data_IF_872853810936
#
_entry.id   IF_872853810936
#
_cell.length_a   1.000
_cell.length_b   1.000
_cell.length_c   1.000
_cell.angle_alpha   90.00
_cell.angle_beta   90.00
_cell.angle_gamma   90.00
#
_symmetry.space_group_name_H-M   'P 1'
#
loop_
_entity.id
_entity.type
_entity.pdbx_description
1 polymer ?
#
# COMPACT_ATOMS: atom_id res chain seq x y z
N UNK A 1 -7.69 20.15 6.09
CA UNK A 1 -6.97 19.76 7.61
C UNK A 1 -5.52 21.29 7.60
N UNK A 2 -4.65 20.47 7.08
CA UNK A 2 -3.69 21.28 7.41
C UNK A 2 -3.72 23.15 7.30
N UNK A 3 -4.25 23.17 6.26
CA UNK A 3 -4.53 24.32 6.03
C UNK A 3 -5.45 25.20 7.00
N UNK A 4 -5.94 24.56 7.85
CA UNK A 4 -6.61 24.81 9.12
C UNK A 4 -6.32 25.13 10.35
N UNK A 5 -5.02 24.41 10.26
CA UNK A 5 -3.88 24.47 11.57
C UNK A 5 -4.07 25.90 12.28
N UNK A 6 -4.21 25.87 13.67
CA UNK A 6 -4.11 27.14 14.33
C UNK A 6 -5.44 28.57 14.14
N UNK A 7 -5.81 27.81 13.18
CA UNK A 7 -7.46 28.93 12.65
C UNK A 7 -8.07 28.77 13.99
N UNK A 8 -9.20 30.16 14.00
CA UNK A 8 -10.21 30.09 15.47
C UNK A 8 -11.35 29.06 15.30
N UNK A 9 -12.31 28.39 15.86
CA UNK A 9 -13.13 27.96 16.05
C UNK A 9 -14.24 28.69 15.43
N UNK A 10 -14.82 27.92 14.18
CA UNK A 10 -15.90 28.81 13.61
C UNK A 10 -17.22 27.71 13.08
N UNK A 11 -18.50 27.80 13.18
CA UNK A 11 -19.71 27.03 12.35
C UNK A 11 -19.31 26.66 11.35
N UNK A 12 -18.95 27.50 10.47
CA UNK A 12 -18.61 26.94 8.75
C UNK A 12 -17.01 25.75 8.55
N UNK A 13 -16.56 26.27 9.86
CA UNK A 13 -15.41 25.53 9.93
C UNK A 13 -15.37 24.34 10.00
N UNK A 14 -16.65 23.60 11.19
CA UNK A 14 -17.12 22.52 11.84
C UNK A 14 -17.71 21.98 10.47
N UNK A 15 -18.24 22.80 10.36
CA UNK A 15 -19.66 22.27 8.66
C UNK A 15 -18.92 21.84 7.74
N UNK A 16 -17.61 22.67 7.46
CA UNK A 16 -17.20 22.24 6.15
C UNK A 16 -16.03 21.09 6.44
N UNK A 17 -15.70 20.82 7.69
CA UNK A 17 -14.87 19.55 7.86
C UNK A 17 -15.73 18.12 8.02
N UNK A 18 -16.99 18.18 8.92
CA UNK A 18 -17.87 17.60 8.73
C UNK A 18 -18.54 16.68 7.67
N UNK A 19 -18.61 17.97 6.09
CA UNK A 19 -18.93 17.60 5.26
C UNK A 19 -17.87 17.35 4.65
N UNK A 20 -16.60 17.27 4.44
CA UNK A 20 -15.30 16.55 4.17
C UNK A 20 -15.48 15.19 4.63
N UNK A 21 -15.69 14.52 5.52
CA UNK A 21 -15.49 13.59 6.43
C UNK A 21 -16.96 12.71 5.62
N UNK A 22 -17.81 13.50 5.98
CA UNK A 22 -18.71 13.11 4.60
C UNK A 22 -18.75 12.03 3.46
N UNK A 23 -17.70 13.36 2.27
CA UNK A 23 -17.80 13.03 1.55
C UNK A 23 -16.44 11.95 1.25
N UNK A 24 -15.15 12.22 2.31
CA UNK A 24 -14.17 10.82 1.71
C UNK A 24 -15.26 9.37 2.45
N UNK A 25 -16.20 9.33 3.22
CA UNK A 25 -16.95 8.30 4.34
C UNK A 25 -17.57 7.77 2.66
N UNK A 26 -18.21 8.35 1.93
CA UNK A 26 -19.37 7.92 1.02
C UNK A 26 -18.39 7.74 -0.30
N UNK A 27 -17.28 8.32 -0.17
CA UNK A 27 -16.32 7.96 -1.65
C UNK A 27 -16.08 6.04 -0.74
N UNK A 28 -15.97 5.60 -0.06
CA UNK A 28 -15.43 4.50 0.06
C UNK A 28 -14.10 3.47 -0.18
N UNK A 29 -12.97 5.09 -0.21
CA UNK A 29 -11.97 4.47 -0.37
C UNK A 29 -11.14 3.51 0.58
N UNK A 30 -10.63 2.60 0.65
CA UNK A 30 -9.54 2.34 1.87
C UNK A 30 -8.36 3.13 1.82
N UNK A 31 -7.94 4.00 1.14
CA UNK A 31 -7.01 4.73 1.37
C UNK A 31 -7.18 6.05 1.68
N UNK A 32 -8.58 6.25 1.77
CA UNK A 32 -9.01 7.42 2.95
C UNK A 32 -8.79 7.79 4.25
N UNK A 33 -8.54 6.28 4.60
CA UNK A 33 -8.39 6.64 6.33
C UNK A 33 -7.40 7.52 6.97
N UNK A 34 -6.54 8.18 6.51
CA UNK A 34 -5.57 8.59 6.92
C UNK A 34 -6.42 10.25 6.72
N UNK A 35 -6.77 10.30 5.64
CA UNK A 35 -7.52 11.87 5.51
C UNK A 35 -8.95 11.97 6.64
N UNK A 36 -9.36 10.82 6.44
CA UNK A 36 -10.37 11.00 7.06
C UNK A 36 -10.22 10.85 8.70
N UNK A 37 -9.41 10.42 9.47
CA UNK A 37 -8.54 10.45 10.55
C UNK A 37 -8.35 12.12 10.68
N UNK A 38 -7.27 12.75 10.48
CA UNK A 38 -6.86 13.87 9.74
C UNK A 38 -7.96 14.83 9.85
N UNK A 39 -8.95 14.35 9.35
CA UNK A 39 -10.21 15.64 9.47
C UNK A 39 -10.49 15.31 11.05
N UNK A 40 -11.09 14.04 11.60
CA UNK A 40 -11.85 13.98 12.63
C UNK A 40 -10.47 14.63 13.66
N UNK A 41 -9.34 14.80 13.85
CA UNK A 41 -8.22 15.01 14.36
C UNK A 41 -8.55 16.64 14.58
N UNK A 42 -8.50 17.48 13.47
CA UNK A 42 -9.20 18.66 13.05
C UNK A 42 -10.43 18.98 13.94
N UNK A 43 -11.53 18.35 14.00
CA UNK A 43 -12.44 18.32 14.00
C UNK A 43 -12.46 18.95 15.56
N UNK A 44 -11.59 17.79 16.52
CA UNK A 44 -11.63 18.06 17.94
C UNK A 44 -11.07 19.19 18.37
N UNK A 45 -10.70 20.10 17.36
CA UNK A 45 -10.01 21.44 17.57
C UNK A 45 -11.28 22.70 17.10
N UNK A 46 -11.66 22.18 16.63
CA UNK A 46 -12.40 23.40 15.88
C UNK A 46 -14.25 23.25 15.75
N UNK A 47 -14.60 23.64 17.44
CA UNK A 47 -16.13 23.55 17.97
C UNK A 47 -16.43 24.30 18.73
N UNK A 48 -17.77 25.21 18.57
CA UNK A 48 -18.30 26.30 19.29
C UNK A 48 -19.12 25.53 19.77
N UNK A 49 -19.22 24.49 20.48
CA UNK A 49 -20.40 24.09 21.29
C UNK A 49 -21.98 23.27 20.96
N UNK A 50 -21.75 23.57 19.81
CA UNK A 50 -23.08 23.04 19.14
C UNK A 50 -23.78 21.35 19.58
N UNK A 51 -24.67 21.13 20.49
CA UNK A 51 -25.42 20.03 20.42
C UNK A 51 -25.53 19.22 19.27
N UNK A 52 -26.20 19.75 18.17
CA UNK A 52 -26.18 18.82 17.18
C UNK A 52 -25.14 18.26 16.50
N UNK A 53 -24.06 19.09 16.40
CA UNK A 53 -22.45 18.29 15.65
C UNK A 53 -22.29 17.13 16.37
N UNK A 54 -22.35 17.07 17.87
CA UNK A 54 -21.86 15.67 18.82
C UNK A 54 -22.85 14.57 18.42
N UNK A 55 -24.15 14.97 18.14
CA UNK A 55 -24.85 14.16 17.51
C UNK A 55 -24.98 13.13 16.55
N UNK A 56 -24.17 14.15 15.43
CA UNK A 56 -23.92 13.73 14.12
C UNK A 56 -22.83 13.29 14.10
N UNK A 57 -21.50 13.50 14.93
CA UNK A 57 -20.54 12.75 15.37
C UNK A 57 -20.27 11.27 15.91
N UNK A 58 -21.33 11.14 16.58
CA UNK A 58 -21.37 9.92 17.26
C UNK A 58 -21.26 8.76 16.20
N UNK A 59 -21.52 9.12 14.77
CA UNK A 59 -22.25 7.94 14.16
C UNK A 59 -20.67 7.23 13.26
N UNK A 60 -19.67 7.90 13.70
CA UNK A 60 -18.06 7.18 13.35
C UNK A 60 -17.84 6.89 14.70
N UNK A 61 -18.89 6.69 15.86
CA UNK A 61 -17.77 5.82 16.55
C UNK A 61 -18.30 3.92 16.20
N UNK A 62 -19.05 3.86 15.26
CA UNK A 62 -19.58 2.46 14.67
C UNK A 62 -18.88 2.61 13.40
N UNK A 63 -17.87 3.27 12.95
CA UNK A 63 -16.95 3.16 11.49
C UNK A 63 -16.42 1.42 11.49
N UNK A 64 -16.13 1.29 10.74
CA UNK A 64 -15.90 -0.06 9.92
C UNK A 64 -14.44 0.06 10.31
N UNK A 65 -13.54 0.96 10.23
CA UNK A 65 -12.16 1.01 10.14
C UNK A 65 -12.11 1.61 12.12
N UNK A 66 -11.51 0.77 12.63
CA UNK A 66 -11.12 1.16 14.14
C UNK A 66 -10.15 2.41 14.12
N UNK A 67 -9.30 3.01 13.87
CA UNK A 67 -8.43 4.25 13.80
C UNK A 67 -9.52 5.22 13.57
N UNK A 68 -10.40 5.23 12.34
CA UNK A 68 -11.47 6.30 12.24
C UNK A 68 -12.50 6.14 13.45
N UNK A 69 -13.07 5.20 14.39
CA UNK A 69 -13.55 5.16 14.84
C UNK A 69 -12.96 5.99 16.12
N UNK A 70 -11.74 5.30 16.59
CA UNK A 70 -11.13 5.85 17.76
C UNK A 70 -10.65 7.38 17.56
N UNK A 71 -10.72 7.61 16.62
CA UNK A 71 -10.64 9.46 15.64
C UNK A 71 -11.99 10.40 16.33
N UNK A 72 -12.76 9.45 15.65
CA UNK A 72 -14.40 9.83 16.31
C UNK A 72 -14.31 10.25 17.50
N UNK A 73 -14.18 8.99 18.83
CA UNK A 73 -14.09 9.28 19.87
C UNK A 73 -13.31 10.08 20.68
N UNK A 74 -11.85 10.08 19.96
CA UNK A 74 -11.29 11.37 20.67
C UNK A 74 -11.54 12.55 20.19
N UNK A 75 -12.36 13.09 19.07
CA UNK A 75 -12.53 14.65 19.14
C UNK A 75 -13.75 14.73 19.38
N UNK A 76 -15.00 13.58 20.11
CA UNK A 76 -15.49 13.98 20.83
C UNK A 76 -15.48 13.94 22.18
N UNK A 77 -14.48 13.80 22.63
CA UNK A 77 -14.37 13.91 23.98
C UNK A 77 -13.16 15.42 24.03
N UNK A 78 -12.81 15.31 22.91
CA UNK A 78 -11.88 17.10 23.21
C UNK A 78 -13.39 17.87 22.75
N UNK A 79 -14.49 17.87 22.47
CA UNK A 79 -15.64 18.32 22.50
C UNK A 79 -16.36 18.33 23.88
N UNK A 80 -17.08 17.54 24.11
CA UNK A 80 -17.71 17.16 26.02
C UNK A 80 -17.19 16.96 26.72
N UNK A 81 -15.85 16.69 26.77
CA UNK A 81 -15.32 16.27 27.69
C UNK A 81 -15.14 14.59 28.30
N UNK A 82 -16.40 13.74 28.03
CA UNK A 82 -16.48 12.94 28.36
C UNK A 82 -16.20 12.06 27.42
N UNK A 83 -15.37 10.60 27.87
CA UNK A 83 -15.25 9.66 27.47
C UNK A 83 -16.52 9.27 26.65
N UNK A 84 -16.09 8.74 25.11
CA UNK A 84 -16.88 7.72 24.04
C UNK A 84 -15.88 6.92 23.70
N UNK A 85 -16.94 5.32 24.04
CA UNK A 85 -16.17 4.20 23.52
C UNK A 85 -15.88 4.20 22.09
N UNK A 86 -15.04 4.10 21.05
CA UNK A 86 -15.27 3.17 19.78
C UNK A 86 -15.95 1.82 20.13
N UNK A 87 -17.03 1.60 18.95
CA UNK A 87 -17.78 0.58 18.62
C UNK A 87 -17.60 -0.12 17.13
N UNK A 88 -16.31 -0.10 16.70
CA UNK A 88 -16.51 -0.38 15.38
C UNK A 88 -17.02 -1.57 14.95
N UNK A 89 -18.12 -1.35 13.86
CA UNK A 89 -19.22 -2.36 13.46
C UNK A 89 -19.02 -2.25 12.12
N UNK A 90 -18.55 -3.98 11.64
CA UNK A 90 -18.32 -4.07 10.14
C UNK A 90 -16.67 -4.44 9.83
N UNK A 91 -16.37 -5.51 8.69
CA UNK A 91 -15.20 -6.46 8.26
C UNK A 91 -14.87 -5.59 7.11
N UNK A 92 -13.41 -4.57 7.74
CA UNK A 92 -12.63 -4.60 6.44
C UNK A 92 -12.54 -5.84 5.60
N UNK A 93 -12.38 -5.76 4.34
CA UNK A 93 -11.79 -7.14 3.48
C UNK A 93 -10.62 -7.30 3.75
N UNK A 94 -10.59 -8.05 4.49
CA UNK A 94 -8.82 -9.29 4.59
C UNK A 94 -8.64 -9.87 3.37
N UNK A 95 -7.97 -10.01 3.33
CA UNK A 95 -6.71 -11.34 2.35
C UNK A 95 -6.80 -12.54 3.61
N UNK A 96 -7.02 -13.37 3.43
CA UNK A 96 -6.69 -14.87 3.70
C UNK A 96 -5.18 -14.60 4.50
N UNK A 97 -4.52 -15.08 5.50
CA UNK A 97 -2.96 -15.25 5.98
C UNK A 97 -2.59 -16.43 5.01
N UNK A 98 -0.98 -16.61 4.64
CA UNK A 98 -0.46 -17.92 3.65
C UNK A 98 -0.54 -18.73 5.01
N UNK A 99 -0.60 -20.10 4.90
CA UNK A 99 -0.61 -20.87 5.40
C UNK A 99 1.32 -21.25 5.62
N UNK A 100 1.75 -21.91 6.89
CA UNK A 100 2.96 -22.42 6.59
C UNK A 100 3.69 -23.21 5.49
N UNK A 101 2.81 -23.61 5.18
CA UNK A 101 3.23 -24.62 4.23
C UNK A 101 3.63 -24.12 2.73
N UNK A 102 2.87 -23.08 2.67
CA UNK A 102 2.76 -22.09 1.59
C UNK A 102 4.08 -21.28 1.57
N UNK A 103 4.44 -20.66 2.90
CA UNK A 103 5.46 -20.12 3.09
C UNK A 103 7.05 -20.89 2.85
N UNK A 104 7.06 -22.19 3.36
CA UNK A 104 8.62 -22.80 3.24
C UNK A 104 8.39 -23.13 1.59
N UNK A 105 7.21 -23.73 1.22
CA UNK A 105 7.33 -23.76 -0.71
C UNK A 105 7.63 -22.69 -1.30
N UNK A 106 6.97 -21.42 -1.14
CA UNK A 106 7.48 -19.90 -1.89
C UNK A 106 9.10 -19.81 -1.08
N UNK A 107 9.79 -20.14 -0.46
CA UNK A 107 11.27 -20.15 -0.13
C UNK A 107 12.09 -20.92 -0.96
N UNK A 108 11.20 -22.33 -1.35
CA UNK A 108 11.83 -23.21 -2.13
C UNK A 108 12.46 -23.03 -3.64
N UNK A 109 11.94 -21.74 -4.15
CA UNK A 109 11.57 -21.56 -5.47
C UNK A 109 11.85 -20.02 -5.59
N UNK A 110 12.04 -19.44 -7.04
CA UNK A 110 12.35 -17.99 -7.61
C UNK A 110 10.69 -17.87 -8.35
N UNK A 111 10.72 -16.67 -8.16
CA UNK A 111 9.89 -15.50 -9.00
C UNK A 111 10.46 -15.55 -10.21
N UNK A 112 10.39 -16.22 -11.19
CA UNK A 112 10.58 -15.39 -12.48
C UNK A 112 9.91 -14.56 -13.63
N UNK A 113 10.37 -13.48 -13.84
CA UNK A 113 9.76 -12.16 -14.34
C UNK A 113 10.28 -12.11 -15.89
N UNK A 114 9.69 -12.48 -17.22
CA UNK A 114 9.81 -12.27 -18.66
C UNK A 114 9.98 -11.02 -18.98
N UNK A 115 10.84 -10.30 -18.81
CA UNK A 115 10.37 -8.96 -20.05
C UNK A 115 10.58 -9.13 -21.34
N UNK A 116 9.57 -8.17 -21.99
CA UNK A 116 9.76 -7.98 -23.62
C UNK A 116 9.63 -6.18 -23.99
N UNK A 117 10.53 -5.91 -24.82
CA UNK A 117 10.84 -4.59 -25.12
C UNK A 117 11.60 -3.72 -24.38
N UNK A 118 12.35 -2.79 -25.08
CA UNK A 118 13.03 -1.78 -24.80
C UNK A 118 14.53 -1.56 -23.76
N UNK A 119 14.76 -2.81 -23.59
CA UNK A 119 16.72 -2.87 -22.63
C UNK A 119 17.31 -2.27 -24.20
N UNK A 120 18.25 -1.42 -23.76
CA UNK A 120 19.30 -0.94 -24.79
C UNK A 120 20.50 -2.22 -24.61
N UNK A 121 20.39 -3.27 -25.57
CA UNK A 121 21.70 -4.24 -25.62
C UNK A 121 21.19 -5.91 -25.40
N UNK A 122 19.95 -6.14 -24.46
CA UNK A 122 19.56 -7.73 -24.90
C UNK A 122 18.42 -8.05 -25.33
N UNK A 123 18.70 -8.47 -26.77
CA UNK A 123 17.97 -8.91 -27.23
C UNK A 123 16.78 -8.63 -27.23
N UNK A 124 15.70 -9.71 -27.41
CA UNK A 124 14.62 -9.41 -27.73
C UNK A 124 13.29 -9.83 -25.85
N UNK A 125 13.93 -10.33 -25.43
CA UNK A 125 14.24 -10.70 -24.20
C UNK A 125 14.71 -10.54 -23.29
N UNK A 126 14.26 -10.52 -22.03
CA UNK A 126 15.30 -10.91 -20.43
C UNK A 126 14.31 -11.07 -19.51
N UNK A 127 15.07 -11.86 -18.67
CA UNK A 127 14.75 -12.51 -17.42
C UNK A 127 15.30 -11.98 -16.01
N UNK A 128 14.25 -11.60 -15.02
CA UNK A 128 14.63 -11.11 -13.76
C UNK A 128 14.56 -12.86 -12.75
N UNK A 129 14.73 -13.07 -12.03
CA UNK A 129 14.72 -14.17 -10.91
C UNK A 129 14.96 -13.61 -9.08
N UNK A 130 13.83 -13.85 -8.79
CA UNK A 130 13.48 -12.65 -7.91
C UNK A 130 13.66 -13.97 -6.55
N UNK A 131 14.36 -14.39 -5.60
CA UNK A 131 13.93 -15.10 -4.50
C UNK A 131 13.31 -14.16 -3.49
N UNK A 132 11.97 -15.24 -3.26
CA UNK A 132 10.79 -14.88 -2.34
C UNK A 132 11.33 -14.67 -0.79
N UNK A 133 11.11 -13.62 0.08
CA UNK A 133 11.33 -13.64 1.55
C UNK A 133 9.87 -14.02 2.26
N UNK A 134 9.41 -15.19 2.30
CA UNK A 134 7.97 -15.24 3.10
C UNK A 134 7.99 -14.92 4.22
N UNK A 135 9.16 -15.46 4.77
CA UNK A 135 8.83 -15.07 6.60
C UNK A 135 9.36 -13.45 6.79
N UNK A 136 10.06 -12.43 5.89
CA UNK A 136 9.98 -10.87 6.00
C UNK A 136 8.86 -10.75 6.23
N UNK A 137 8.23 -10.63 4.79
CA UNK A 137 7.12 -10.53 4.57
C UNK A 137 6.26 -11.07 3.77
N UNK A 138 5.29 -12.24 4.57
CA UNK A 138 4.44 -13.55 4.42
C UNK A 138 3.30 -13.29 3.98
N UNK A 139 2.49 -11.96 3.92
CA UNK A 139 1.48 -11.83 2.97
C UNK A 139 1.96 -10.90 1.61
N UNK A 140 2.63 -10.18 1.66
CA UNK A 140 3.28 -9.56 0.59
C UNK A 140 3.93 -10.88 -0.38
N UNK A 141 4.91 -11.73 -0.13
CA UNK A 141 5.35 -12.63 -0.72
C UNK A 141 4.43 -13.75 -1.46
N UNK A 142 3.43 -14.14 -0.78
CA UNK A 142 2.53 -15.37 -1.05
C UNK A 142 1.29 -14.31 -2.16
N UNK A 143 1.20 -13.20 -1.81
CA UNK A 143 0.43 -12.10 -2.52
C UNK A 143 0.98 -12.06 -4.03
N UNK A 144 2.27 -11.77 -4.05
CA UNK A 144 3.08 -11.67 -5.41
C UNK A 144 3.15 -13.05 -6.13
N UNK A 145 3.15 -13.89 -5.46
CA UNK A 145 2.79 -15.31 -6.00
C UNK A 145 2.10 -16.09 -6.54
N UNK A 146 0.82 -15.61 -6.08
CA UNK A 146 -0.38 -15.98 -6.31
C UNK A 146 -0.80 -14.68 -7.57
N UNK A 147 -0.61 -13.66 -7.62
CA UNK A 147 -0.64 -12.60 -8.81
C UNK A 147 0.09 -13.19 -9.77
N UNK A 148 1.46 -14.03 -10.00
CA UNK A 148 2.52 -14.86 -10.90
C UNK A 148 1.15 -15.80 -11.46
N UNK A 149 0.63 -16.43 -10.60
CA UNK A 149 1.15 -17.89 -10.36
C UNK A 149 -1.02 -17.57 -11.32
N UNK A 150 -1.56 -16.71 -11.35
CA UNK A 150 -2.74 -16.66 -11.32
C UNK A 150 -2.92 -16.09 -12.88
N UNK A 151 -1.37 -15.69 -13.61
CA UNK A 151 -1.64 -14.98 -14.36
C UNK A 151 -1.52 -13.32 -14.80
N UNK A 152 -2.20 -12.62 -13.54
CA UNK A 152 -2.27 -11.39 -13.40
C UNK A 152 -1.20 -10.09 -13.94
N UNK A 153 -0.23 -10.72 -13.22
CA UNK A 153 1.08 -9.78 -14.23
C UNK A 153 1.51 -10.41 -15.14
N UNK A 154 0.78 -10.73 -16.37
CA UNK A 154 1.22 -11.03 -17.57
C UNK A 154 0.43 -10.00 -18.42
N UNK A 155 1.57 -9.39 -19.14
CA UNK A 155 1.15 -8.42 -20.00
C UNK A 155 1.09 -6.70 -19.51
N UNK A 156 1.18 -6.96 -18.19
CA UNK A 156 1.39 -5.57 -16.93
C UNK A 156 2.93 -4.89 -17.47
N UNK A 157 2.99 -3.77 -17.38
CA UNK A 157 4.31 -2.75 -17.82
C UNK A 157 5.33 -2.23 -16.02
N UNK A 158 6.63 -2.39 -16.69
CA UNK A 158 6.91 -1.98 -15.56
C UNK A 158 7.27 -0.38 -16.03
N UNK A 159 6.02 0.74 -15.71
CA UNK A 159 5.68 1.80 -16.09
C UNK A 159 6.21 3.03 -15.41
N UNK A 160 7.09 2.99 -14.31
CA UNK A 160 8.15 3.95 -13.83
C UNK A 160 9.43 3.31 -13.67
N UNK A 161 10.31 4.11 -14.35
CA UNK A 161 12.11 3.48 -14.54
C UNK A 161 12.62 5.02 -13.76
N UNK A 162 12.82 5.40 -12.86
CA UNK A 162 13.61 6.13 -11.47
C UNK A 162 14.50 6.32 -11.69
N UNK A 163 15.91 6.92 -12.81
CA UNK A 163 17.34 6.49 -12.80
C UNK A 163 17.84 6.65 -11.37
N UNK A 164 18.67 5.70 -10.98
CA UNK A 164 19.11 5.88 -9.64
C UNK A 164 18.47 5.84 -8.49
N UNK A 165 17.16 5.11 -8.86
CA UNK A 165 16.25 4.41 -7.49
C UNK A 165 15.98 3.81 -7.72
N UNK A 166 14.54 3.37 -8.35
CA UNK A 166 13.34 2.21 -8.48
C UNK A 166 13.39 1.99 -9.76
N UNK A 167 12.88 0.75 -10.49
CA UNK A 167 11.93 0.22 -11.29
C UNK A 167 10.77 -0.04 -10.68
N UNK A 168 9.17 0.60 -11.05
CA UNK A 168 8.01 0.05 -10.87
C UNK A 168 7.29 -0.38 -11.84
N UNK A 169 6.38 -1.18 -11.46
CA UNK A 169 5.54 -2.21 -12.25
C UNK A 169 4.73 -2.75 -11.74
N UNK A 170 3.28 -3.63 -12.32
CA UNK A 170 2.36 -4.45 -11.87
C UNK A 170 1.11 -3.94 -11.61
N UNK A 171 0.99 -2.90 -12.56
CA UNK A 171 -0.55 -2.29 -12.49
C UNK A 171 -0.89 -2.35 -13.62
N UNK A 172 -2.54 -2.35 -13.49
CA UNK A 172 -3.21 -2.89 -14.51
C UNK A 172 -3.59 -1.30 -15.46
N UNK A 173 -3.42 -0.39 -14.74
CA UNK A 173 -3.34 1.16 -15.53
C UNK A 173 -2.43 1.52 -16.01
N UNK A 174 -1.13 0.71 -16.10
CA UNK A 174 -0.02 1.51 -16.37
C UNK A 174 0.58 2.56 -15.56
N UNK A 175 0.17 2.91 -14.19
CA UNK A 175 0.57 4.03 -13.59
C UNK A 175 0.36 3.86 -12.12
N UNK A 176 0.78 4.99 -11.44
CA UNK A 176 1.02 4.26 -10.02
C UNK A 176 -0.37 4.61 -9.04
N UNK A 177 -1.76 4.82 -9.76
CA UNK A 177 -2.80 5.04 -9.21
C UNK A 177 -4.15 4.05 -9.17
N UNK A 178 -4.05 2.66 -10.08
CA UNK A 178 -4.18 1.42 -10.17
C UNK A 178 -3.71 0.31 -9.84
N UNK A 179 -4.44 -0.93 -8.95
CA UNK A 179 -3.74 -1.79 -8.61
C UNK A 179 -4.66 -3.01 -8.56
N UNK A 180 -4.03 -4.02 -7.94
CA UNK A 180 -5.33 -5.26 -7.74
C UNK A 180 -5.89 -5.16 -5.68
N UNK A 181 -7.02 -5.02 -6.10
CA UNK A 181 -7.54 -4.70 -4.52
C UNK A 181 -7.21 -6.47 -3.78
N UNK A 182 -7.43 -6.28 -2.31
CA UNK A 182 -7.62 -5.22 -1.70
C UNK A 182 -6.45 -5.11 -1.00
N UNK A 183 -6.21 -4.07 -0.48
CA UNK A 183 -4.70 -3.36 -0.16
C UNK A 183 -4.28 -4.20 0.98
N UNK A 184 -3.13 -4.65 1.26
CA UNK A 184 -2.08 -5.26 2.07
C UNK A 184 -1.46 -4.43 3.06
N UNK A 185 -1.16 -4.38 4.10
CA UNK A 185 -0.99 -3.71 5.59
C UNK A 185 0.41 -3.93 5.00
N UNK A 186 1.60 -3.02 5.74
CA UNK A 186 2.58 -3.00 5.41
C UNK A 186 3.11 -3.55 6.84
N UNK A 187 4.58 -5.06 5.85
CA UNK A 187 4.69 -5.71 6.44
C UNK A 187 6.77 -5.41 6.47
N UNK A 188 6.55 -4.01 7.68
CA UNK A 188 7.78 -3.74 8.42
C UNK A 188 9.00 -4.57 8.67
N UNK A 189 9.96 -4.91 8.12
CA UNK A 189 10.90 -5.53 8.29
C UNK A 189 12.27 -5.18 8.78
N UNK A 190 13.32 -6.32 9.09
CA UNK A 190 14.61 -5.39 9.54
C UNK A 190 15.80 -5.47 8.27
N UNK A 191 15.06 -6.36 6.60
CA UNK A 191 16.16 -5.96 5.55
C UNK A 191 15.83 -4.45 5.17
N UNK A 192 16.87 -3.93 5.04
CA UNK A 192 17.34 -2.79 4.40
C UNK A 192 17.36 -2.62 2.66
N UNK A 193 16.45 -1.34 2.06
CA UNK A 193 16.31 -1.60 1.24
C UNK A 193 17.81 -0.81 -0.22
N UNK A 194 18.41 -2.46 0.20
CA UNK A 194 19.59 -2.63 -0.85
C UNK A 194 19.22 -2.64 -2.21
N UNK A 195 20.42 -2.66 -3.19
CA UNK A 195 20.15 -2.62 -4.57
C UNK A 195 19.99 -4.19 -4.73
N UNK A 196 19.24 -4.22 -5.72
CA UNK A 196 18.30 -5.66 -6.20
C UNK A 196 17.01 -6.16 -5.08
N UNK A 197 17.07 -5.20 -4.10
CA UNK A 197 15.47 -5.68 -3.29
C UNK A 197 14.47 -5.34 -3.57
N UNK A 198 13.22 -6.06 -3.95
CA UNK A 198 11.97 -6.08 -4.39
C UNK A 198 11.12 -5.71 -3.19
N UNK A 199 10.41 -4.78 -3.46
CA UNK A 199 9.14 -3.80 -2.16
C UNK A 199 7.83 -3.57 -2.76
N UNK A 200 7.16 -3.59 -2.02
CA UNK A 200 5.67 -3.37 -2.46
C UNK A 200 5.70 -1.69 -2.52
N UNK A 201 4.90 -1.55 -4.22
CA UNK A 201 4.55 0.14 -3.75
C UNK A 201 3.31 0.76 -3.53
N UNK A 202 3.32 1.48 -2.52
CA UNK A 202 2.06 1.92 -1.62
C UNK A 202 1.96 3.60 -1.90
N UNK A 203 0.67 4.01 -1.63
CA UNK A 203 0.71 5.09 -2.00
C UNK A 203 -0.01 5.94 -0.38
N UNK A 204 0.87 5.37 0.42
CA UNK A 204 0.67 5.71 2.71
C UNK A 204 0.75 4.29 2.93
N UNK A 205 0.55 4.55 3.91
CA UNK A 205 0.75 3.12 5.42
C UNK A 205 -0.24 2.72 4.48
N UNK A 206 -0.25 1.10 4.50
CA UNK A 206 -1.19 -0.28 4.39
C UNK A 206 -1.80 0.19 3.30
N UNK A 207 -1.42 0.54 1.91
CA UNK A 207 -2.30 0.65 0.77
C UNK A 207 -1.21 -0.26 -0.60
N UNK A 208 -1.04 -1.23 -0.07
CA UNK A 208 -0.22 -2.04 -1.01
C UNK A 208 -1.29 -3.09 -2.01
N UNK A 209 -1.15 -3.26 -3.14
CA UNK A 209 -2.14 -3.62 -4.06
C UNK A 209 -1.28 -4.25 -5.12
N UNK A 210 -0.61 -5.00 -4.65
CA UNK A 210 0.04 -6.22 -6.20
C UNK A 210 0.96 -5.02 -6.78
N UNK A 211 1.06 -3.81 -6.92
CA UNK A 211 2.23 -3.20 -7.90
C UNK A 211 3.52 -3.78 -6.91
N UNK A 212 4.79 -4.02 -7.58
CA UNK A 212 6.55 -3.62 -6.71
C UNK A 212 6.84 -2.90 -7.36
N UNK A 213 8.61 -2.64 -6.31
CA UNK A 213 9.77 -2.12 -7.25
C UNK A 213 10.52 -2.91 -6.89
N UNK A 214 11.75 -2.87 -7.77
CA UNK A 214 13.19 -2.93 -7.48
C UNK A 214 14.19 -1.80 -7.14
N UNK A 215 14.84 -2.01 -6.13
CA UNK A 215 16.06 -1.17 -5.86
C UNK A 215 16.91 -1.14 -6.57
N UNK A 216 17.13 -0.50 -7.68
CA UNK A 216 18.23 -0.17 -8.60
C UNK A 216 19.96 -0.26 -7.86
N UNK A 217 19.75 1.51 -6.82
CA UNK A 217 20.68 1.20 -6.17
C UNK A 217 20.33 1.44 -4.57
N UNK A 218 21.20 1.51 -3.78
CA UNK A 218 20.82 1.40 -2.12
C UNK A 218 20.17 2.87 -2.03
N UNK A 219 18.48 2.43 -1.37
CA UNK A 219 17.85 3.08 -0.49
C UNK A 219 17.24 3.18 0.56
N UNK A 220 18.33 3.19 1.60
CA UNK A 220 17.98 3.16 2.68
C UNK A 220 16.96 4.30 3.54
N UNK A 221 16.90 5.40 2.39
CA UNK A 221 15.42 5.98 2.93
C UNK A 221 13.95 5.65 2.54
N UNK A 222 14.47 4.40 1.98
CA UNK A 222 12.90 3.78 2.24
C UNK A 222 12.65 2.72 3.50
N UNK A 223 13.85 2.50 4.04
CA UNK A 223 13.59 1.36 5.30
C UNK A 223 12.54 2.05 6.59
N UNK A 224 11.87 0.84 6.89
CA UNK A 224 10.71 1.20 8.12
C UNK A 224 9.41 2.09 7.18
N UNK A 225 9.42 2.67 5.77
CA UNK A 225 8.10 2.60 5.44
C UNK A 225 7.74 1.90 3.85
N UNK A 226 8.53 1.32 3.76
CA UNK A 226 8.13 0.04 2.85
C UNK A 226 8.21 -1.27 3.26
N UNK A 227 7.50 -2.00 2.84
CA UNK A 227 7.62 -3.57 2.70
C UNK A 227 8.35 -4.32 1.82
N UNK A 228 10.10 -4.81 2.13
CA UNK A 228 10.62 -5.63 0.86
C UNK A 228 10.21 -7.05 1.19
N UNK A 229 10.05 -7.50 0.16
CA UNK A 229 9.43 -9.23 -0.15
C UNK A 229 10.43 -10.14 -0.69
N UNK A 230 11.29 -9.57 -1.20
CA UNK A 230 12.37 -10.40 -2.09
C UNK A 230 13.72 -9.76 -2.55
N UNK A 231 14.50 -10.07 -3.25
CA UNK A 231 15.43 -9.97 -3.87
C UNK A 231 15.98 -10.68 -5.28
N UNK A 232 16.11 -10.06 -5.82
CA UNK A 232 16.83 -10.29 -7.30
C UNK A 232 18.10 -10.78 -7.26
N UNK A 233 18.27 -12.26 -7.81
CA UNK A 233 18.93 -13.10 -7.47
C UNK A 233 19.65 -13.34 -9.02
N UNK A 234 19.23 -13.00 -10.16
CA UNK A 234 19.77 -12.99 -11.37
C UNK A 234 19.10 -11.96 -12.24
N UNK A 235 19.86 -11.40 -13.53
CA UNK A 235 18.91 -10.55 -14.05
C UNK A 235 18.59 -9.33 -13.48
N UNK A 236 19.35 -8.72 -12.75
CA UNK A 236 19.79 -7.11 -12.29
C UNK A 236 19.62 -6.11 -13.66
N UNK A 237 21.20 -6.28 -14.27
CA UNK A 237 21.59 -5.85 -15.31
C UNK A 237 20.40 -5.39 -16.65
N UNK A 238 19.26 -6.11 -16.40
CA UNK A 238 18.60 -6.04 -17.30
C UNK A 238 17.38 -4.62 -17.12
N UNK A 239 17.24 -4.96 -15.76
CA UNK A 239 16.29 -3.48 -14.81
C UNK A 239 17.10 -2.29 -14.87
N UNK A 240 18.46 -2.19 -15.01
CA UNK A 240 19.24 -1.33 -14.63
C UNK A 240 18.89 -0.24 -16.65
N UNK A 241 19.12 -1.13 -16.96
CA UNK A 241 19.07 -0.76 -18.94
C UNK A 241 17.86 -0.70 -19.59
N UNK A 242 16.22 -0.87 -18.88
CA UNK A 242 15.22 -0.78 -19.72
C UNK A 242 14.78 0.83 -19.80
N UNK A 243 13.69 0.93 -20.48
CA UNK A 243 13.21 2.02 -21.06
C UNK A 243 11.90 2.00 -19.78
N UNK A 244 11.01 3.22 -19.71
CA UNK A 244 10.08 3.31 -19.50
C UNK A 244 8.62 2.45 -20.39
N UNK A 245 7.71 1.26 -19.98
CA UNK A 245 6.92 0.69 -20.28
C UNK A 245 7.32 -0.20 -20.99
N UNK A 246 8.38 -0.98 -20.43
CA UNK A 246 8.49 -2.62 -20.77
C UNK A 246 7.77 -3.56 -20.82
N UNK A 247 7.12 -4.49 -21.24
CA UNK A 247 6.55 -5.23 -20.57
C UNK A 247 6.84 -6.53 -19.72
N UNK A 248 5.90 -6.87 -19.34
CA UNK A 248 6.14 -7.99 -18.34
C UNK A 248 5.41 -9.30 -19.09
N UNK A 249 6.16 -9.68 -20.14
CA UNK A 249 5.82 -10.99 -21.20
C UNK A 249 5.06 -12.30 -20.28
N UNK A 250 5.44 -12.67 -19.15
CA UNK A 250 5.00 -13.72 -18.07
C UNK A 250 5.94 -13.44 -16.61
N UNK A 251 5.38 -13.98 -15.59
CA UNK A 251 5.88 -14.08 -14.51
C UNK A 251 5.64 -15.37 -13.62
N UNK A 252 6.20 -15.43 -13.37
CA UNK A 252 5.93 -17.46 -12.98
C UNK A 252 6.62 -17.71 -11.61
N UNK A 253 6.06 -18.24 -10.95
CA UNK A 253 6.82 -18.97 -9.34
C UNK A 253 7.11 -20.20 -10.02
N UNK A 254 8.38 -20.85 -9.77
CA UNK A 254 9.07 -22.17 -10.41
C UNK A 254 9.94 -22.57 -9.12
N UNK A 255 9.57 -23.28 -9.01
CA UNK A 255 10.04 -24.39 -7.22
C UNK A 255 11.64 -24.69 -7.87
N UNK A 256 12.52 -24.18 -7.11
CA UNK A 256 14.12 -24.87 -7.93
C UNK A 256 14.18 -26.59 -7.57
N UNK A 257 14.72 -26.28 -9.16
CA UNK A 257 14.91 -28.34 -9.23
C UNK A 257 16.57 -28.21 -8.61
N UNK A 258 16.90 -28.98 -7.16
CA UNK A 258 17.95 -29.39 -7.02
C UNK A 258 18.98 -30.47 -7.65
#
# INVERSE_FOLDING_TARGET
AQLLAGSPATEERTAALMGALERFTAAGRATDRDARVAVLDRLGDVWEGSPADVGHLRRWLTDPDPRVAMAAAVALERWTGLRHEPAPNGALPRLPLPEWRELEALQSGLLVMELEGGGLGFGSRAQVHIQLLPFEAPTSAARVAALARDGVLDGLTLHRVAPNFVVQGGSPGANEYAGHGPYTRDEIGQIGHWKGTVGVSTRGRDTGDGQLFVNVVDNLRLDHDYTVFGVVVGGLEHLETIQEGVRIRSARWEPWER
#
